data_IF_168571107297
#
_entry.id   IF_168571107297
#
_cell.length_a   1.000
_cell.length_b   1.000
_cell.length_c   1.000
_cell.angle_alpha   90.00
_cell.angle_beta   90.00
_cell.angle_gamma   90.00
#
_symmetry.space_group_name_H-M   'P 1'
#
loop_
_entity.id
_entity.type
_entity.pdbx_description
1 polymer ?
#
# COMPACT_ATOMS: atom_id res chain seq x y z
N UNK A 1 13.04 70.91 -29.42
CA UNK A 1 11.79 69.92 -29.06
C UNK A 1 12.75 68.41 -29.36
N UNK A 2 12.79 68.01 -28.54
CA UNK A 2 12.82 66.48 -28.08
C UNK A 2 12.92 65.10 -29.46
N UNK A 3 14.03 64.94 -29.02
CA UNK A 3 14.79 63.30 -29.79
C UNK A 3 13.60 62.15 -29.20
N UNK A 4 13.57 61.36 -29.95
CA UNK A 4 12.81 59.72 -29.84
C UNK A 4 13.88 58.92 -30.28
N UNK A 5 14.93 58.10 -30.07
CA UNK A 5 15.47 57.03 -30.43
C UNK A 5 14.21 55.97 -30.62
N UNK A 6 14.24 54.64 -31.90
CA UNK A 6 13.88 54.16 -32.16
C UNK A 6 14.32 52.94 -31.09
N UNK A 7 13.85 52.31 -29.95
CA UNK A 7 14.18 50.96 -29.41
C UNK A 7 14.10 49.77 -30.57
N UNK A 8 14.76 48.95 -30.73
CA UNK A 8 14.81 48.01 -31.10
C UNK A 8 14.63 46.79 -30.06
N UNK A 9 13.67 46.59 -30.01
CA UNK A 9 13.04 45.13 -29.13
C UNK A 9 13.15 44.11 -29.70
N UNK A 10 14.55 43.32 -30.04
CA UNK A 10 15.08 41.71 -29.91
C UNK A 10 14.41 41.14 -28.90
N UNK A 11 13.41 40.34 -29.65
CA UNK A 11 12.86 39.49 -28.70
C UNK A 11 13.76 38.71 -27.58
N UNK A 12 13.52 38.78 -26.68
CA UNK A 12 13.99 37.70 -25.56
C UNK A 12 12.29 36.74 -24.74
N UNK A 13 12.00 36.18 -25.67
CA UNK A 13 10.58 35.38 -25.04
C UNK A 13 11.79 34.34 -24.21
N UNK A 14 12.24 35.00 -23.11
CA UNK A 14 12.44 33.94 -22.16
C UNK A 14 11.23 32.79 -21.53
N UNK A 15 10.81 31.66 -22.49
CA UNK A 15 9.75 31.08 -22.12
C UNK A 15 10.16 30.36 -20.63
N UNK A 16 9.37 31.00 -19.52
CA UNK A 16 9.55 29.79 -18.06
C UNK A 16 8.40 28.69 -18.48
N UNK A 17 9.33 28.10 -18.62
CA UNK A 17 9.28 26.53 -19.28
C UNK A 17 9.04 25.64 -17.52
N UNK A 18 8.93 26.69 -16.45
CA UNK A 18 8.99 25.94 -14.87
C UNK A 18 7.67 25.10 -14.92
N UNK A 19 8.41 23.45 -15.49
CA UNK A 19 7.06 22.49 -15.71
C UNK A 19 6.72 22.54 -14.68
N UNK A 20 5.50 21.63 -14.30
CA UNK A 20 4.79 21.05 -13.69
C UNK A 20 5.58 19.58 -12.99
N UNK A 21 6.11 19.68 -12.29
CA UNK A 21 6.53 18.43 -11.58
C UNK A 21 5.50 17.89 -10.90
N UNK A 22 4.84 16.84 -11.95
CA UNK A 22 3.55 16.08 -10.66
C UNK A 22 4.48 15.71 -9.92
N UNK A 23 3.45 16.39 -8.35
CA UNK A 23 3.68 15.41 -7.43
C UNK A 23 3.27 14.03 -7.51
N UNK A 24 3.80 13.27 -7.74
CA UNK A 24 4.10 11.71 -8.11
C UNK A 24 4.12 11.70 -6.28
N UNK A 25 2.81 10.66 -5.94
CA UNK A 25 2.75 10.26 -4.60
C UNK A 25 3.41 9.57 -4.49
N UNK A 26 4.49 9.53 -3.72
CA UNK A 26 5.12 7.68 -3.81
C UNK A 26 4.38 6.82 -2.81
N UNK A 27 4.13 5.36 -3.74
CA UNK A 27 3.32 4.40 -3.24
C UNK A 27 4.74 3.97 -2.22
N UNK A 28 3.92 4.11 -0.66
CA UNK A 28 5.00 3.31 -0.29
C UNK A 28 4.69 1.85 0.19
N UNK A 29 5.31 0.44 0.33
CA UNK A 29 4.89 -0.79 0.67
C UNK A 29 5.42 -1.19 1.90
N UNK A 30 4.83 -1.09 2.96
CA UNK A 30 5.05 -1.93 4.13
C UNK A 30 4.80 -3.62 4.09
N UNK A 31 6.01 -4.36 4.61
CA UNK A 31 5.84 -5.99 3.84
C UNK A 31 5.50 -6.54 5.98
N UNK A 32 4.89 -7.57 5.97
CA UNK A 32 4.84 -8.32 7.24
C UNK A 32 4.82 -9.56 6.99
N UNK A 33 5.26 -10.30 7.59
CA UNK A 33 5.88 -11.88 7.42
C UNK A 33 4.71 -12.66 8.82
N UNK A 34 3.88 -13.55 8.30
CA UNK A 34 3.23 -14.27 9.58
C UNK A 34 3.28 -15.19 9.70
N UNK A 35 3.35 -16.18 10.89
CA UNK A 35 3.61 -17.45 10.64
C UNK A 35 2.20 -18.03 11.84
N UNK A 36 1.51 -18.45 11.07
CA UNK A 36 -0.53 -18.56 11.70
C UNK A 36 -0.41 -20.23 11.39
N UNK A 37 -0.55 -20.71 12.83
CA UNK A 37 -0.98 -22.41 12.71
C UNK A 37 -2.24 -22.70 12.47
N UNK A 38 -2.18 -23.34 11.68
CA UNK A 38 -3.61 -23.90 11.02
C UNK A 38 -4.03 -25.30 11.45
N UNK A 39 -5.40 -24.96 11.91
CA UNK A 39 -6.05 -26.23 12.55
C UNK A 39 -7.14 -27.13 11.76
N UNK A 40 -7.16 -28.32 11.86
CA UNK A 40 -7.17 -29.09 12.92
C UNK A 40 -5.54 -29.87 12.67
N UNK A 41 -4.83 -29.52 11.28
CA UNK A 41 -3.26 -30.20 11.29
C UNK A 41 -2.35 -29.85 12.00
N UNK A 42 -2.33 -28.62 12.51
CA UNK A 42 -1.39 -28.30 13.50
C UNK A 42 -0.10 -27.30 12.54
N UNK A 43 -0.38 -26.79 11.49
CA UNK A 43 0.59 -26.87 10.43
C UNK A 43 0.63 -25.32 10.63
N UNK A 44 2.10 -24.79 10.34
CA UNK A 44 2.31 -23.50 10.40
C UNK A 44 2.71 -23.13 8.77
N UNK A 45 2.19 -22.05 8.21
CA UNK A 45 1.96 -21.51 6.82
C UNK A 45 2.53 -20.44 6.59
N UNK A 46 3.25 -19.94 6.47
CA UNK A 46 4.32 -18.59 6.37
C UNK A 46 2.82 -17.75 5.56
N UNK A 47 2.59 -16.81 5.88
CA UNK A 47 2.02 -15.83 4.68
C UNK A 47 2.72 -14.68 5.14
N UNK A 48 2.59 -13.82 3.77
CA UNK A 48 3.01 -12.12 3.84
C UNK A 48 1.68 -11.61 3.49
N UNK A 49 2.15 -10.14 4.37
CA UNK A 49 0.65 -8.89 4.06
C UNK A 49 1.93 -8.37 3.80
N UNK A 50 1.38 -7.35 2.64
CA UNK A 50 1.98 -6.01 1.97
C UNK A 50 1.19 -5.33 1.72
N UNK A 51 1.00 -3.76 2.16
CA UNK A 51 0.44 -2.78 2.57
C UNK A 51 1.27 -2.01 1.30
N UNK A 52 0.32 -1.37 0.32
CA UNK A 52 0.78 -0.34 -0.42
C UNK A 52 -0.23 0.95 0.12
N UNK A 53 0.57 2.08 0.76
CA UNK A 53 0.00 3.30 0.60
C UNK A 53 0.54 4.69 0.49
N UNK A 54 -0.70 5.50 0.10
CA UNK A 54 -0.15 6.70 -0.81
C UNK A 54 -0.28 7.71 0.24
N UNK A 55 0.32 8.14 1.57
CA UNK A 55 0.57 8.54 2.62
C UNK A 55 -0.98 8.66 3.39
N UNK A 56 -1.76 8.73 2.49
CA UNK A 56 -3.32 8.89 3.35
C UNK A 56 -4.12 7.69 3.65
N UNK A 57 -3.80 6.53 2.54
CA UNK A 57 -4.81 4.97 3.18
C UNK A 57 -3.85 4.33 2.26
N UNK A 58 -4.39 2.90 2.57
CA UNK A 58 -4.06 1.44 2.42
C UNK A 58 -4.76 2.10 0.24
N UNK A 59 -3.73 1.74 -0.26
CA UNK A 59 -4.98 1.70 -1.87
C UNK A 59 -4.44 0.51 -2.49
N UNK A 60 -3.74 -0.73 -1.93
CA UNK A 60 -3.32 -1.86 -2.19
C UNK A 60 -3.55 -3.14 -1.13
N UNK A 61 -3.54 -3.90 -1.00
CA UNK A 61 -3.36 -5.31 -0.10
C UNK A 61 -3.04 -6.27 -0.79
N UNK A 62 -1.77 -6.72 -0.75
CA UNK A 62 -0.70 -7.86 -1.26
C UNK A 62 -1.12 -8.96 0.07
N UNK A 63 -1.72 -10.34 -0.16
CA UNK A 63 -1.50 -11.66 0.30
C UNK A 63 -0.80 -12.16 -0.03
N UNK A 64 0.67 -12.82 0.13
CA UNK A 64 1.75 -13.76 -0.48
C UNK A 64 2.16 -13.55 -1.50
N UNK A 65 1.99 -11.89 -1.75
CA UNK A 65 2.64 -11.14 -2.51
C UNK A 65 1.34 -11.13 -4.06
N UNK A 66 -0.20 -11.41 -3.66
CA UNK A 66 -0.94 -11.66 -4.48
C UNK A 66 -1.96 -10.26 -4.08
N UNK A 67 -2.38 -8.96 -5.03
CA UNK A 67 -3.38 -8.25 -4.88
C UNK A 67 -4.61 -8.54 -4.41
N UNK A 68 -5.44 -8.11 -3.76
CA UNK A 68 -6.60 -8.90 -3.02
C UNK A 68 -7.65 -8.24 -3.82
N UNK A 69 -8.70 -8.99 -3.99
CA UNK A 69 -9.68 -8.26 -5.14
C UNK A 69 -10.58 -6.82 -4.35
N UNK A 70 -10.29 -7.45 -2.68
CA UNK A 70 -11.49 -6.06 -2.16
C UNK A 70 -10.96 -6.01 -0.55
N UNK A 71 -10.43 -4.68 0.03
CA UNK A 71 -10.32 -5.02 1.78
C UNK A 71 -11.18 -4.08 2.14
N UNK A 72 -10.95 -4.24 3.75
CA UNK A 72 -11.82 -3.05 4.42
C UNK A 72 -10.62 -3.27 5.46
N UNK A 73 -10.35 -1.52 5.81
CA UNK A 73 -9.45 -1.09 7.02
C UNK A 73 -10.38 -0.37 8.01
N UNK A 74 -10.42 -0.99 9.11
CA UNK A 74 -10.51 -0.46 10.54
C UNK A 74 -9.81 -0.35 11.39
N UNK A 75 -9.38 0.72 11.81
CA UNK A 75 -7.47 1.40 12.65
C UNK A 75 -6.97 0.10 11.98
N UNK A 76 -5.79 -0.06 12.50
CA UNK A 76 -5.24 -1.26 12.19
C UNK A 76 -5.31 -2.28 11.38
N UNK A 77 -6.46 -2.59 11.78
CA UNK A 77 -6.64 -4.32 11.15
C UNK A 77 -7.37 -3.71 9.64
N UNK A 78 -6.83 -4.74 8.84
CA UNK A 78 -7.33 -5.81 7.78
C UNK A 78 -8.11 -6.45 6.90
N UNK A 79 -9.23 -5.96 6.87
CA UNK A 79 -10.10 -7.40 6.53
C UNK A 79 -10.16 -7.91 5.01
N UNK A 80 -9.80 -8.60 4.30
CA UNK A 80 -10.24 -9.55 3.29
C UNK A 80 -10.20 -10.69 3.20
N UNK A 81 -10.59 -10.89 1.64
CA UNK A 81 -10.98 -12.61 1.41
C UNK A 81 -9.21 -13.18 0.23
N UNK A 82 -9.00 -14.17 0.07
CA UNK A 82 -8.31 -15.11 -0.83
C UNK A 82 -8.48 -16.18 -0.51
N UNK A 83 -8.84 -17.17 -1.98
CA UNK A 83 -9.27 -18.25 -2.09
C UNK A 83 -10.05 -18.93 -0.81
N UNK A 84 -11.06 -18.51 -0.90
CA UNK A 84 -11.96 -18.80 -0.07
C UNK A 84 -11.80 -18.43 1.43
N UNK A 85 -10.06 -18.04 1.58
CA UNK A 85 -9.87 -18.08 3.27
C UNK A 85 -10.49 -16.21 3.44
N UNK A 86 -10.86 -16.46 4.18
CA UNK A 86 -11.18 -15.06 5.15
C UNK A 86 -10.59 -14.29 6.05
N UNK A 87 -9.32 -13.38 5.97
CA UNK A 87 -8.44 -13.19 6.71
C UNK A 87 -8.31 -11.80 7.13
N UNK A 88 -7.91 -11.93 8.45
CA UNK A 88 -7.80 -10.42 9.36
C UNK A 88 -6.53 -10.33 9.66
N UNK A 89 -5.97 -9.79 9.44
CA UNK A 89 -4.68 -9.09 9.77
C UNK A 89 -5.12 -7.70 10.50
N UNK A 90 -3.67 -7.41 11.70
CA UNK A 90 -3.73 -6.54 12.69
C UNK A 90 -1.86 -5.71 12.34
N UNK A 91 -1.91 -4.69 12.43
CA UNK A 91 -0.67 -4.32 12.09
C UNK A 91 0.23 -3.80 12.81
N UNK A 92 -1.02 -3.47 14.67
CA UNK A 92 -0.17 -3.33 15.73
C UNK A 92 -0.34 -3.99 16.28
N UNK A 93 -1.10 -4.83 16.45
CA UNK A 93 -1.16 -6.03 17.35
C UNK A 93 0.01 -7.29 16.66
N UNK A 94 0.42 -6.80 15.69
CA UNK A 94 1.00 -7.53 14.81
C UNK A 94 0.73 -9.23 14.57
N UNK A 95 -0.61 -9.69 14.42
CA UNK A 95 -1.63 -10.67 14.77
C UNK A 95 -2.39 -11.00 13.12
N UNK A 96 -2.18 -12.03 12.47
CA UNK A 96 -3.02 -12.91 11.99
C UNK A 96 -4.32 -14.02 12.47
N UNK A 97 -5.32 -13.92 11.86
CA UNK A 97 -6.32 -14.91 12.31
C UNK A 97 -6.97 -15.16 10.66
N UNK A 98 -7.54 -16.25 10.38
CA UNK A 98 -8.49 -16.58 9.42
C UNK A 98 -9.12 -17.79 9.07
N UNK A 99 -10.01 -18.04 8.70
CA UNK A 99 -11.20 -18.97 8.52
C UNK A 99 -11.39 -19.19 7.16
N UNK A 100 -11.09 -20.67 6.63
CA UNK A 100 -11.04 -21.31 5.45
C UNK A 100 -12.64 -21.85 5.44
N UNK A 101 -13.81 -20.67 6.18
CA UNK A 101 -15.33 -21.00 5.70
C UNK A 101 -15.76 -22.23 6.34
N UNK A 102 -14.50 -22.43 7.46
CA UNK A 102 -14.95 -23.41 8.50
C UNK A 102 -14.39 -24.86 8.36
N UNK A 103 -13.67 -24.43 7.41
CA UNK A 103 -12.67 -26.02 6.82
C UNK A 103 -11.36 -26.09 7.66
N UNK A 104 -10.58 -24.85 7.76
CA UNK A 104 -9.41 -24.88 8.74
C UNK A 104 -9.43 -23.06 9.14
N UNK A 105 -9.20 -23.16 10.31
CA UNK A 105 -9.17 -21.79 10.97
C UNK A 105 -7.46 -21.82 11.37
N UNK A 106 -6.86 -20.75 11.38
CA UNK A 106 -5.84 -20.51 11.98
C UNK A 106 -5.39 -19.16 12.32
N UNK A 107 -4.71 -19.05 13.48
CA UNK A 107 -3.70 -17.70 13.90
C UNK A 107 -2.59 -17.56 14.11
N UNK A 108 -2.18 -16.94 14.57
CA UNK A 108 -0.29 -16.50 14.53
C UNK A 108 -0.03 -15.15 15.07
N UNK A 109 1.25 -14.77 15.03
CA UNK A 109 2.00 -13.76 15.20
C UNK A 109 2.31 -13.35 13.45
N UNK A 110 2.79 -12.11 13.68
CA UNK A 110 3.14 -11.33 12.53
C UNK A 110 4.32 -10.33 12.97
N UNK A 111 5.32 -10.03 12.42
CA UNK A 111 6.57 -8.85 12.31
C UNK A 111 6.81 -8.37 10.93
N UNK A 112 6.96 -7.20 11.42
CA UNK A 112 7.47 -6.23 10.07
C UNK A 112 8.52 -6.82 9.49
N UNK A 113 8.19 -6.93 8.21
CA UNK A 113 9.52 -7.31 6.81
C UNK A 113 10.15 -6.69 6.65
N UNK A 114 11.93 -6.90 5.89
CA UNK A 114 12.00 -5.21 5.49
C UNK A 114 11.42 -5.46 4.13
#
# INVERSE_FOLDING_TARGET
>A
MYVVPAVSFRSLALGVLLGLQSLAWAEALVNYRCEPVYQPARSVWVRTVGLVHDDKKITEVRIDGVPVYSFNVYGARVLTALDNERIAFDADQLSWQSDWRGVMQSSGRCEKAP
#
